data_IF_475269855838
#
_entry.id   IF_475269855838
#
_cell.length_a   1.000
_cell.length_b   1.000
_cell.length_c   1.000
_cell.angle_alpha   90.00
_cell.angle_beta   90.00
_cell.angle_gamma   90.00
#
_symmetry.space_group_name_H-M   'P 1'
#
loop_
_entity.id
_entity.type
_entity.pdbx_description
1 polymer ?
#
# COMPACT_ATOMS: atom_id res chain seq x y z
N UNK A 1 1.33 7.04 -5.02
CA UNK A 1 2.28 7.77 -6.25
C UNK A 1 2.67 8.64 -5.59
N UNK A 2 4.25 8.51 -5.89
CA UNK A 2 5.25 9.36 -4.82
C UNK A 2 6.02 8.54 -4.09
N UNK A 3 5.42 7.41 -3.37
CA UNK A 3 5.46 6.67 -2.25
C UNK A 3 5.24 5.73 -2.45
N UNK A 4 6.21 4.77 -1.48
CA UNK A 4 5.64 3.26 -1.62
C UNK A 4 4.96 2.94 -0.13
N UNK A 5 5.10 1.45 0.00
CA UNK A 5 4.64 0.74 0.91
C UNK A 5 5.92 0.21 1.95
N UNK A 6 6.77 0.64 2.66
CA UNK A 6 7.95 0.15 3.55
C UNK A 6 7.25 -0.85 3.97
N UNK A 7 5.98 -0.98 4.46
CA UNK A 7 5.85 -2.68 5.28
C UNK A 7 4.61 -2.72 5.23
N UNK A 8 3.86 -3.61 4.53
CA UNK A 8 2.73 -3.84 3.83
C UNK A 8 2.23 -5.60 4.26
N UNK A 9 1.44 -5.78 4.65
CA UNK A 9 0.24 -6.97 4.75
C UNK A 9 -0.93 -6.88 3.80
N UNK A 10 -0.68 -7.44 2.55
CA UNK A 10 -2.07 -7.06 1.79
C UNK A 10 -3.39 -8.07 1.87
N UNK A 11 -2.64 -9.10 2.77
CA UNK A 11 -3.73 -9.84 3.35
C UNK A 11 -4.44 -9.66 4.90
N UNK A 12 -3.74 -8.43 5.39
CA UNK A 12 -4.15 -8.16 6.54
C UNK A 12 -3.94 -9.18 8.09
N UNK A 13 -3.05 -10.50 7.51
CA UNK A 13 -2.60 -10.52 8.83
C UNK A 13 -1.29 -10.85 9.67
N UNK A 14 -1.62 -9.52 10.67
CA UNK A 14 -0.10 -9.46 11.60
C UNK A 14 0.48 -10.20 11.91
N UNK A 15 0.05 -11.43 11.89
CA UNK A 15 1.29 -12.64 12.49
C UNK A 15 2.29 -13.30 11.52
N UNK A 16 2.14 -13.02 9.86
CA UNK A 16 2.64 -13.24 8.75
C UNK A 16 3.74 -12.10 9.03
N UNK A 17 4.82 -12.24 8.76
CA UNK A 17 5.56 -10.81 8.06
C UNK A 17 5.42 -10.26 7.13
N UNK A 18 5.26 -8.47 7.37
CA UNK A 18 4.94 -7.98 5.89
C UNK A 18 6.03 -8.54 4.88
N UNK A 19 5.92 -7.89 3.91
CA UNK A 19 6.25 -7.43 2.72
C UNK A 19 7.14 -6.29 2.63
N UNK A 20 7.97 -5.75 1.98
CA UNK A 20 8.91 -4.21 1.76
C UNK A 20 9.10 -3.86 0.44
N UNK A 21 8.69 -2.67 0.48
CA UNK A 21 9.29 -1.57 -0.41
C UNK A 21 8.41 -1.88 -1.74
N UNK A 22 7.27 -1.86 -1.42
CA UNK A 22 5.94 -2.37 -2.54
C UNK A 22 5.68 -1.25 -3.35
N UNK A 23 5.43 -0.89 -4.49
CA UNK A 23 5.51 0.38 -5.14
C UNK A 23 2.82 0.03 -4.98
N UNK A 24 3.07 -1.17 -5.49
CA UNK A 24 1.18 -0.89 -4.98
C UNK A 24 1.31 -2.23 -4.60
N UNK A 25 -0.03 -2.49 -4.08
CA UNK A 25 0.01 -4.60 -2.87
C UNK A 25 -1.75 -4.72 -3.46
N UNK A 26 -2.21 -5.69 -2.99
CA UNK A 26 -3.81 -5.99 -3.59
C UNK A 26 -3.93 -6.29 -2.48
N UNK A 27 -5.34 -5.89 -2.52
CA UNK A 27 -6.57 -6.46 -1.17
C UNK A 27 -7.29 -6.92 -2.06
N UNK A 28 -7.91 -8.07 -1.89
CA UNK A 28 -9.10 -9.24 -1.81
C UNK A 28 -10.11 -8.37 -1.72
N UNK A 29 -10.74 -9.04 -2.68
CA UNK A 29 -12.30 -8.47 -2.10
C UNK A 29 -12.69 -9.48 -0.95
N UNK A 30 -13.56 -8.63 -0.26
CA UNK A 30 -13.66 -9.16 1.08
C UNK A 30 -12.79 -9.29 1.65
N UNK A 31 -11.50 -8.56 2.15
CA UNK A 31 -10.76 -8.73 2.99
C UNK A 31 -10.60 -7.14 2.90
N UNK A 32 -9.29 -6.90 4.27
CA UNK A 32 -8.66 -6.05 4.70
C UNK A 32 -7.30 -6.02 4.23
N UNK A 33 -6.33 -4.83 4.06
CA UNK A 33 -4.95 -4.59 4.08
C UNK A 33 -4.18 -3.85 4.83
N UNK A 34 -2.87 -3.66 5.49
CA UNK A 34 -2.35 -2.56 6.14
C UNK A 34 -0.87 -2.18 5.44
N UNK A 35 -0.76 -1.23 5.37
CA UNK A 35 0.79 -0.51 4.76
C UNK A 35 0.83 0.48 5.65
N UNK A 36 2.11 0.44 6.03
CA UNK A 36 2.92 1.77 6.83
C UNK A 36 4.38 2.14 5.56
N UNK A 37 3.64 3.33 5.59
CA UNK A 37 5.15 4.54 4.79
C UNK A 37 5.74 5.76 5.94
N UNK A 38 6.85 5.91 5.88
CA UNK A 38 7.34 7.07 6.10
C UNK A 38 7.91 8.18 5.35
N UNK A 39 6.71 9.29 5.38
CA UNK A 39 7.17 10.02 4.21
C UNK A 39 8.60 10.70 4.32
N UNK A 40 9.23 10.92 3.08
CA UNK A 40 11.00 11.21 2.95
C UNK A 40 10.62 12.67 2.43
N UNK A 41 9.38 13.25 1.67
CA UNK A 41 9.65 14.24 0.81
C UNK A 41 8.22 15.05 0.87
N UNK A 42 8.47 16.25 0.60
CA UNK A 42 7.13 16.94 1.10
C UNK A 42 5.80 17.01 -0.63
N UNK A 43 4.71 17.34 -0.10
CA UNK A 43 4.11 17.16 -1.23
C UNK A 43 2.99 16.86 -1.46
N UNK A 44 2.37 17.01 -2.53
CA UNK A 44 1.19 16.52 -2.57
C UNK A 44 1.17 15.16 -3.31
N UNK A 45 0.41 14.25 -2.48
CA UNK A 45 0.25 12.37 -2.96
C UNK A 45 -0.73 12.25 -3.41
N UNK A 46 -0.73 11.38 -4.47
CA UNK A 46 -2.60 10.71 -5.02
C UNK A 46 -2.14 9.09 -3.93
N UNK A 47 -2.89 8.17 -3.21
CA UNK A 47 -3.08 6.99 -2.98
C UNK A 47 -4.68 6.71 -3.66
N UNK A 48 -4.22 5.42 -4.43
CA UNK A 48 -5.52 5.48 -5.38
C UNK A 48 -5.20 3.91 -5.64
N UNK A 49 -6.79 3.06 -6.26
CA UNK A 49 -6.59 2.08 -7.30
C UNK A 49 -5.93 2.21 -8.36
N UNK A 50 -4.45 1.52 -8.30
CA UNK A 50 -3.61 1.30 -9.51
C UNK A 50 -4.09 0.96 -11.45
N UNK A 51 -5.64 0.46 -10.92
CA UNK A 51 -6.36 0.82 -12.06
C UNK A 51 -6.61 2.29 -12.56
N UNK A 52 -6.27 2.70 -13.23
CA UNK A 52 -6.62 4.51 -13.52
C UNK A 52 -7.68 5.05 -13.64
N UNK A 53 -8.21 3.98 -14.84
CA UNK A 53 -9.71 3.92 -15.26
C UNK A 53 -10.97 4.13 -13.95
N UNK A 54 -10.37 3.66 -13.12
CA UNK A 54 -11.52 3.73 -11.78
C UNK A 54 -11.04 4.58 -10.72
N UNK A 55 -9.99 5.48 -10.86
CA UNK A 55 -9.14 6.64 -9.88
C UNK A 55 -9.79 7.71 -9.74
#
# INVERSE_FOLDING_TARGET
IGGHGDHVWETGKFVNPPQRDLETWFIRGGSAGAALYTFRQPGIYAYVNHNLIEA
#
